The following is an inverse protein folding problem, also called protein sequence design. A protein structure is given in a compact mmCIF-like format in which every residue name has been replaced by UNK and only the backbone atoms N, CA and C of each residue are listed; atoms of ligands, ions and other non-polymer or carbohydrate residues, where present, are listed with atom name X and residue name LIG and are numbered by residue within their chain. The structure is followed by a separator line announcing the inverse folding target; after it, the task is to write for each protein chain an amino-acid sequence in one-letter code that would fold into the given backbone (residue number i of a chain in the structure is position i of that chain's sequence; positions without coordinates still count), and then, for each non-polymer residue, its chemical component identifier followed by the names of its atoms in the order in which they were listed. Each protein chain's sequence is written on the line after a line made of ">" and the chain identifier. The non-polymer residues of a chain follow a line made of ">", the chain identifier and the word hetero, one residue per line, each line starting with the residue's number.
data_IF_375328005843
#
_entry.id   IF_375328005843
#
_cell.length_a   1.000
_cell.length_b   1.000
_cell.length_c   1.000
_cell.angle_alpha   90.00
_cell.angle_beta   90.00
_cell.angle_gamma   90.00
#
_symmetry.space_group_name_H-M   'P 1'
#
loop_
_entity.id
_entity.type
_entity.pdbx_description
1 polymer ?
#
# COMPACT_ATOMS: atom_id res chain seq x y z
N UNK A 1 -8.33 11.82 -20.54
CA UNK A 1 -7.88 11.51 -19.79
C UNK A 1 -8.47 11.71 -18.63
N UNK A 2 -9.13 11.23 -18.07
CA UNK A 2 -8.86 11.34 -16.19
C UNK A 2 -8.05 10.18 -15.29
N UNK A 3 -7.95 9.55 -15.74
CA UNK A 3 -7.13 8.25 -14.84
C UNK A 3 -5.59 8.76 -15.45
N UNK A 4 -5.00 9.13 -14.18
CA UNK A 4 -3.48 8.93 -14.31
C UNK A 4 -2.93 7.51 -13.73
N UNK A 5 -1.48 7.43 -14.16
CA UNK A 5 -0.93 6.29 -13.05
C UNK A 5 0.54 6.96 -12.67
N UNK A 6 0.38 6.97 -10.87
CA UNK A 6 1.66 7.80 -10.47
C UNK A 6 2.15 6.17 -9.88
N UNK A 7 3.30 6.44 -10.12
CA UNK A 7 4.48 4.75 -10.00
C UNK A 7 5.24 6.12 -8.48
N UNK A 8 5.41 5.02 -7.62
CA UNK A 8 6.11 5.69 -6.16
C UNK A 8 7.18 4.48 -6.29
N UNK A 9 8.34 4.52 -6.13
CA UNK A 9 9.62 3.65 -5.83
C UNK A 9 9.50 3.55 -4.00
N UNK A 10 8.92 2.32 -3.47
CA UNK A 10 8.97 2.17 -2.11
C UNK A 10 10.41 2.99 -1.32
N UNK A 11 11.00 2.27 -2.26
CA UNK A 11 12.92 2.23 -1.55
C UNK A 11 13.18 3.98 -1.54
N UNK A 12 12.87 4.53 -2.24
CA UNK A 12 13.16 6.37 -2.27
C UNK A 12 12.21 6.74 -1.06
N UNK A 13 10.62 6.47 -0.81
CA UNK A 13 9.78 6.85 -0.44
C UNK A 13 10.24 6.63 1.42
N UNK A 14 10.59 5.46 1.52
CA UNK A 14 11.06 5.04 2.82
C UNK A 14 12.30 5.00 3.12
N UNK A 15 13.44 5.56 2.30
CA UNK A 15 14.96 5.24 2.40
C UNK A 15 15.41 4.68 2.55
N UNK A 16 15.23 3.04 2.55
CA UNK A 16 15.57 1.68 3.36
C UNK A 16 15.37 0.78 1.96
N UNK A 17 16.10 -0.01 2.19
CA UNK A 17 16.11 -1.55 1.69
C UNK A 17 14.82 -2.43 2.61
N UNK A 18 14.84 -1.92 3.82
CA UNK A 18 14.09 -3.31 4.75
C UNK A 18 13.02 -2.33 4.71
N UNK A 19 11.93 -2.97 4.62
CA UNK A 19 10.72 -2.59 4.90
C UNK A 19 9.88 -3.23 6.33
N UNK A 20 10.12 -3.28 7.54
CA UNK A 20 10.09 -3.69 8.17
C UNK A 20 9.34 -2.45 9.55
N UNK A 21 9.46 -1.58 9.75
CA UNK A 21 9.22 -0.83 10.67
C UNK A 21 7.59 -0.18 10.34
N UNK A 22 6.60 0.18 11.58
CA UNK A 22 5.41 0.99 11.56
C UNK A 22 5.64 2.46 10.41
N UNK A 23 6.83 3.04 11.43
CA UNK A 23 7.18 4.20 11.06
C UNK A 23 7.24 4.12 9.03
N UNK A 24 8.03 3.38 8.54
CA UNK A 24 8.12 3.40 7.26
C UNK A 24 7.23 3.06 6.68
N UNK A 25 6.01 2.08 7.22
CA UNK A 25 4.89 1.94 6.56
C UNK A 25 4.03 3.11 6.78
N UNK A 26 4.12 3.58 7.82
CA UNK A 26 3.19 5.15 8.05
C UNK A 26 3.85 6.37 6.74
N UNK A 27 4.91 5.98 5.97
CA UNK A 27 5.75 7.14 5.40
C UNK A 27 5.05 7.11 4.25
N UNK A 28 4.88 5.24 3.96
CA UNK A 28 4.29 5.26 2.34
C UNK A 28 2.79 5.40 2.57
N UNK A 29 2.53 4.80 3.59
CA UNK A 29 0.88 5.11 3.85
C UNK A 29 0.24 6.72 3.54
N UNK A 30 0.78 7.68 3.91
CA UNK A 30 0.68 8.95 4.15
C UNK A 30 0.87 9.26 2.51
N UNK A 31 2.45 8.52 1.86
CA UNK A 31 2.64 9.32 0.41
C UNK A 31 1.82 8.90 -0.52
N UNK A 32 0.83 7.42 -0.13
CA UNK A 32 -0.12 6.81 -1.01
C UNK A 32 -1.35 8.23 -0.69
N UNK A 33 -1.59 8.81 0.22
CA UNK A 33 -2.98 9.43 0.37
C UNK A 33 -2.42 10.83 -0.02
N UNK A 34 -1.32 11.44 0.05
CA UNK A 34 -1.03 12.12 -0.25
C UNK A 34 -1.23 12.66 -2.08
N UNK A 35 -1.02 11.71 -2.99
CA UNK A 35 -0.60 12.15 -4.25
C UNK A 35 -2.28 11.67 -4.82
N UNK A 36 -3.29 10.99 -4.14
CA UNK A 36 -4.71 10.46 -4.76
C UNK A 36 -5.27 11.42 -3.98
N UNK A 37 -4.70 12.35 -3.57
CA UNK A 37 -6.09 13.34 -2.71
C UNK A 37 -6.80 14.22 -3.98
N UNK A 38 -7.97 13.31 -3.65
CA UNK A 38 -9.58 13.88 -4.63
C UNK A 38 -9.29 13.66 -5.61
N UNK A 39 -8.91 12.63 -6.14
CA UNK A 39 -8.62 12.48 -7.53
C UNK A 39 -9.06 11.16 -7.72
N UNK A 40 -8.99 10.29 -9.18
CA UNK A 40 -9.30 9.18 -9.64
C UNK A 40 -8.64 8.42 -10.43
N UNK A 41 -7.51 7.82 -9.49
CA UNK A 41 -6.26 7.65 -10.06
C UNK A 41 -5.63 6.27 -9.87
N UNK A 42 -4.84 5.73 -10.43
CA UNK A 42 -4.11 3.93 -9.98
C UNK A 42 -2.63 4.79 -9.33
N UNK A 43 -2.33 3.85 -8.44
CA UNK A 43 -1.15 4.13 -8.02
C UNK A 43 -0.26 2.61 -8.06
N UNK A 44 1.03 2.77 -8.69
CA UNK A 44 1.49 1.76 -8.73
C UNK A 44 2.65 1.69 -7.45
N UNK A 45 2.79 0.60 -6.67
CA UNK A 45 4.13 0.97 -6.13
C UNK A 45 5.28 -0.57 -6.39
N UNK A 46 6.51 0.44 -6.96
CA UNK A 46 7.52 0.08 -6.86
C UNK A 46 8.12 -0.84 -6.08
N UNK A 47 8.86 -2.24 -5.36
CA UNK A 47 9.18 -2.39 -4.77
C UNK A 47 10.58 -3.17 -4.74
N UNK A 48 10.74 -2.64 -6.27
CA UNK A 48 12.19 -2.79 -6.46
C UNK A 48 13.23 -2.30 -6.04
N UNK A 49 14.26 -3.10 -5.48
CA UNK A 49 15.28 -2.69 -4.38
C UNK A 49 14.98 -3.10 -3.04
N UNK A 50 13.81 -3.78 -2.81
CA UNK A 50 13.41 -3.67 -1.63
C UNK A 50 13.87 -5.16 -1.08
N UNK A 51 14.42 -5.74 -0.26
CA UNK A 51 14.72 -6.51 0.11
C UNK A 51 14.10 -7.75 1.11
N UNK A 52 13.66 -6.59 2.55
CA UNK A 52 12.75 -7.58 3.55
C UNK A 52 11.69 -6.96 3.06
N UNK A 53 10.29 -7.33 3.69
CA UNK A 53 9.26 -6.87 4.06
C UNK A 53 8.82 -7.57 5.57
N UNK A 54 7.79 -7.25 5.77
CA UNK A 54 7.33 -7.81 7.04
C UNK A 54 5.92 -7.34 7.02
N UNK A 55 4.85 -8.10 7.86
CA UNK A 55 3.62 -7.66 8.09
C UNK A 55 3.18 -6.62 8.34
N UNK A 56 4.11 -6.27 9.68
CA UNK A 56 3.80 -5.12 9.84
C UNK A 56 4.43 -3.77 9.28
N UNK A 57 5.25 -3.56 8.32
CA UNK A 57 4.93 -2.72 7.52
C UNK A 57 4.18 -2.71 6.60
N UNK A 58 3.71 -3.92 5.74
CA UNK A 58 2.32 -3.83 4.70
C UNK A 58 0.95 -3.59 5.47
N UNK A 59 0.77 -3.93 6.94
CA UNK A 59 -0.18 -3.48 7.52
C UNK A 59 -0.10 -2.01 7.47
N UNK A 60 0.71 -1.67 7.61
CA UNK A 60 0.52 -0.18 8.11
C UNK A 60 0.54 1.11 6.89
N UNK A 61 0.98 0.18 5.38
CA UNK A 61 1.56 0.94 4.55
C UNK A 61 0.00 0.62 3.49
N UNK A 62 -0.55 -0.30 3.44
CA UNK A 62 -1.40 -1.14 2.69
C UNK A 62 -1.92 -1.37 2.98
N UNK A 63 -2.60 -2.31 4.35
CA UNK A 63 -4.20 -2.69 4.98
C UNK A 63 -4.49 -1.60 5.30
N UNK A 64 -3.99 -0.36 5.94
CA UNK A 64 -4.88 1.28 6.09
C UNK A 64 -5.96 1.12 5.08
N UNK A 65 -5.47 0.76 3.50
CA UNK A 65 -5.93 1.24 2.70
C UNK A 65 -7.62 0.74 2.55
N UNK A 66 -7.73 -0.02 3.13
CA UNK A 66 -9.20 -1.17 3.17
C UNK A 66 -10.14 -0.34 3.64
N UNK A 67 -9.89 0.46 4.33
CA UNK A 67 -10.38 1.10 5.60
C UNK A 67 -11.27 2.00 4.82
N UNK A 68 -12.82 2.09 4.59
CA UNK A 68 -13.21 3.25 3.55
C UNK A 68 -13.27 4.88 4.35
N UNK A 69 -12.99 4.90 5.43
CA UNK A 69 -13.02 6.27 5.82
C UNK A 69 -11.55 6.54 5.95
N UNK A 70 -11.02 5.93 5.34
CA UNK A 70 -9.08 6.75 5.14
C UNK A 70 -9.48 6.74 3.14
N UNK A 71 -9.82 5.89 3.13
CA UNK A 71 -9.16 5.80 1.39
C UNK A 71 -10.16 5.05 0.76
N UNK A 72 -10.56 5.15 -0.53
CA UNK A 72 -11.15 4.69 -1.52
C UNK A 72 -10.33 3.65 -2.51
N UNK A 73 -10.46 2.79 -1.95
CA UNK A 73 -9.69 2.22 -2.68
C UNK A 73 -10.37 1.65 -4.38
N UNK A 74 -11.41 1.77 -4.33
CA UNK A 74 -12.13 1.60 -5.40
C UNK A 74 -11.83 2.65 -6.71
N UNK A 75 -12.02 3.40 -6.33
CA UNK A 75 -11.79 4.54 -7.05
C UNK A 75 -10.03 5.23 -7.03
N UNK A 76 -9.66 5.33 -6.39
CA UNK A 76 -7.72 4.89 -6.21
C UNK A 76 -7.28 3.62 -6.54
N UNK A 77 -7.31 3.43 -7.34
CA UNK A 77 -6.48 1.59 -7.47
C UNK A 77 -5.02 1.27 -7.06
N UNK A 78 -4.69 0.59 -6.54
CA UNK A 78 -3.19 0.20 -6.07
C UNK A 78 -2.65 -0.99 -6.67
N UNK A 79 -1.69 -1.27 -7.20
CA UNK A 79 -0.97 -2.13 -8.04
C UNK A 79 0.53 -1.74 -7.52
N UNK A 80 0.88 -3.57 -7.59
CA UNK A 80 2.20 -3.59 -6.95
C UNK A 80 2.94 -4.49 -7.86
N UNK A 81 4.44 -3.94 -8.15
CA UNK A 81 5.47 -4.11 -9.26
C UNK A 81 6.55 -4.75 -8.43
N UNK A 82 6.81 -5.68 -9.07
CA UNK A 82 8.17 -6.06 -8.97
C UNK A 82 8.79 -6.98 -7.51
N UNK A 83 7.55 -6.91 -7.22
CA UNK A 83 7.54 -7.86 -5.66
C UNK A 83 7.80 -9.68 -5.97
N UNK A 84 8.76 -10.52 -5.24
CA UNK A 84 9.12 -11.84 -5.56
C UNK A 84 7.51 -12.23 -4.61
N UNK A 85 7.79 -13.61 -5.33
CA UNK A 85 6.60 -14.73 -4.43
C UNK A 85 6.08 -14.34 -3.42
N UNK A 86 7.46 -14.51 -2.32
CA UNK A 86 7.67 -14.84 -1.02
C UNK A 86 7.20 -13.30 -0.55
N UNK A 87 7.21 -12.09 -1.10
CA UNK A 87 6.55 -10.99 -0.37
C UNK A 87 5.33 -10.91 -0.87
N UNK A 88 4.68 -11.23 -2.30
CA UNK A 88 3.74 -11.65 -2.60
C UNK A 88 2.75 -12.27 -1.86
N UNK A 89 3.11 -13.35 -1.05
CA UNK A 89 2.45 -14.29 -0.37
C UNK A 89 2.00 -13.53 1.24
N UNK A 90 2.70 -12.63 1.68
CA UNK A 90 2.69 -11.89 3.06
C UNK A 90 1.66 -10.72 2.41
N UNK A 91 1.86 -10.40 0.93
CA UNK A 91 1.43 -9.37 1.33
C UNK A 91 -0.17 -10.02 0.74
N UNK A 92 -0.77 -10.73 0.21
CA UNK A 92 -1.67 -11.68 0.04
C UNK A 92 -2.20 -11.81 1.71
N UNK A 93 -1.99 -12.28 2.46
CA UNK A 93 -2.61 -12.28 3.84
C UNK A 93 -2.53 -10.89 4.20
N UNK A 94 -1.95 -9.96 4.27
CA UNK A 94 -2.21 -8.72 4.61
C UNK A 94 -3.42 -8.12 4.40
N UNK A 95 -3.59 -8.40 2.68
CA UNK A 95 -4.96 -7.80 1.92
C UNK A 95 -6.12 -9.11 2.82
N UNK A 96 -5.94 -10.12 2.73
CA UNK A 96 -7.33 -10.81 3.05
C UNK A 96 -7.71 -10.32 4.94
N UNK A 97 -6.58 -10.28 5.36
CA UNK A 97 -6.89 -9.62 7.45
C UNK A 97 -7.42 -8.47 7.10
N UNK A 98 -7.03 -7.44 6.14
CA UNK A 98 -7.67 -6.03 6.12
C UNK A 98 -9.07 -5.87 5.90
N UNK A 99 -9.19 -7.08 4.79
CA UNK A 99 -10.38 -7.24 4.42
C UNK A 99 -11.88 -7.75 4.95
N UNK A 100 -11.12 -8.32 6.17
CA UNK A 100 -11.91 -8.77 7.06
C UNK A 100 -11.96 -7.97 7.99
N UNK A 101 -10.82 -7.44 8.72
CA UNK A 101 -11.61 -6.31 9.62
C UNK A 101 -11.80 -4.94 9.37
N UNK A 102 -11.98 -4.23 8.06
CA UNK A 102 -12.96 -3.43 7.87
C UNK A 102 -14.30 -3.83 7.11
N UNK A 103 -14.07 -5.01 6.82
CA UNK A 103 -15.52 -5.26 6.85
C UNK A 103 -16.76 -5.41 7.58
N UNK A 104 -16.09 -6.28 8.61
CA UNK A 104 -16.35 -6.50 10.12
C UNK A 104 -16.86 -5.07 10.54
N UNK A 105 -16.04 -3.80 10.39
CA UNK A 105 -16.82 -2.55 11.05
C UNK A 105 -18.20 -1.81 10.47
N UNK A 106 -18.49 -2.85 9.35
CA UNK A 106 -19.66 -1.99 8.42
C UNK A 106 -20.61 -2.59 8.79
N UNK A 107 -20.78 -3.65 9.43
CA UNK A 107 -21.97 -4.25 9.71
C UNK A 107 -23.12 -3.65 11.18
#
# INVERSE_FOLDING_TARGET
>A
NADKNIELKVKEIIDSKIAFDDSNGDKLFKKIIEVTNGNSQTVILDFDGIDLVNTAFLNNAIGRLFDKEVYNIEKNRVLIRNMDDTKKDLLKETISNAVKRYSDRVS
#
